data_IF_121961758686
#
_entry.id   IF_121961758686
#
_cell.length_a   1.000
_cell.length_b   1.000
_cell.length_c   1.000
_cell.angle_alpha   90.00
_cell.angle_beta   90.00
_cell.angle_gamma   90.00
#
_symmetry.space_group_name_H-M   'P 1'
#
loop_
_entity.id
_entity.type
_entity.pdbx_description
1 polymer ?
#
# COMPACT_ATOMS: atom_id res chain seq x y z
N UNK A 1 23.65 24.45 -10.20
CA UNK A 1 23.36 23.64 -9.56
C UNK A 1 22.18 23.30 -9.02
N UNK A 2 21.70 22.11 -9.44
CA UNK A 2 20.29 21.47 -9.72
C UNK A 2 19.39 21.94 -8.57
N UNK A 3 18.69 22.48 -8.13
CA UNK A 3 17.39 22.95 -7.27
C UNK A 3 16.97 21.83 -7.36
N UNK A 4 17.42 20.68 -6.01
CA UNK A 4 16.60 19.62 -5.64
C UNK A 4 14.88 19.99 -5.34
N UNK A 5 14.39 19.46 -6.44
CA UNK A 5 12.69 19.72 -6.79
C UNK A 5 12.57 18.65 -5.19
N UNK A 6 11.69 19.31 -4.28
CA UNK A 6 10.95 18.61 -2.84
C UNK A 6 10.11 18.31 -4.03
N UNK A 7 9.55 16.88 -4.27
CA UNK A 7 8.30 16.37 -4.66
C UNK A 7 7.76 16.29 -3.89
N UNK A 8 6.30 17.50 -3.44
CA UNK A 8 5.76 17.32 -2.13
C UNK A 8 4.37 16.34 -2.60
N UNK A 9 4.05 15.30 -1.19
CA UNK A 9 3.18 13.97 -1.38
C UNK A 9 2.40 14.52 -2.01
N UNK A 10 2.00 15.81 -1.73
CA UNK A 10 0.46 15.93 -2.56
C UNK A 10 0.39 16.60 -4.03
N UNK A 11 1.57 16.19 -4.88
CA UNK A 11 1.66 16.33 -5.91
C UNK A 11 1.12 14.21 -6.74
N UNK A 12 1.10 13.77 -5.66
CA UNK A 12 1.64 12.06 -6.18
C UNK A 12 -0.18 11.85 -6.70
N UNK A 13 -0.63 10.91 -7.45
CA UNK A 13 -1.93 10.79 -6.78
C UNK A 13 -2.29 9.42 -6.03
N UNK A 14 -3.46 9.71 -4.99
CA UNK A 14 -3.17 8.54 -4.13
C UNK A 14 -3.30 7.68 -4.63
N UNK A 15 -2.76 6.57 -4.49
CA UNK A 15 -2.84 4.88 -4.96
C UNK A 15 -4.25 4.11 -3.74
N UNK A 16 -5.17 4.09 -4.15
CA UNK A 16 -5.62 2.91 -2.63
C UNK A 16 -5.57 1.27 -3.31
N UNK A 17 -5.05 0.40 -2.60
CA UNK A 17 -4.65 -0.99 -2.64
C UNK A 17 -5.65 -1.72 -2.05
N UNK A 18 -6.76 -2.68 -2.74
CA UNK A 18 -7.85 -3.14 -2.26
C UNK A 18 -7.43 -4.50 -1.99
N UNK A 19 -7.52 -5.16 -0.83
CA UNK A 19 -6.86 -6.24 -0.59
C UNK A 19 -8.00 -7.69 0.15
N UNK A 20 -9.12 -8.04 -0.60
CA UNK A 20 -9.42 -9.01 -0.45
C UNK A 20 -9.22 -10.49 0.05
N UNK A 21 -9.59 -10.56 1.19
CA UNK A 21 -8.86 -11.86 2.08
C UNK A 21 -9.31 -13.00 2.75
N UNK A 22 -9.83 -13.99 2.05
CA UNK A 22 -10.17 -15.27 3.14
C UNK A 22 -9.43 -15.94 3.35
N UNK A 23 -9.45 -16.59 4.95
CA UNK A 23 -8.48 -17.44 5.52
C UNK A 23 -7.15 -17.57 5.22
N UNK A 24 -6.74 -15.91 5.22
CA UNK A 24 -5.21 -15.71 4.47
C UNK A 24 -4.10 -15.11 5.37
N UNK A 25 -4.70 -15.43 6.54
CA UNK A 25 -3.61 -15.34 7.79
C UNK A 25 -2.07 -15.66 7.11
N UNK A 26 -1.78 -16.58 7.09
CA UNK A 26 -0.32 -17.01 6.84
C UNK A 26 0.46 -15.98 5.92
N UNK A 27 -0.72 -15.31 4.67
CA UNK A 27 -0.27 -14.42 3.65
C UNK A 27 -0.41 -13.14 3.84
N UNK A 28 -1.04 -12.81 4.41
CA UNK A 28 -1.25 -10.96 4.47
C UNK A 28 -0.40 -10.36 5.10
N UNK A 29 0.32 -11.07 6.57
CA UNK A 29 1.51 -9.99 6.49
C UNK A 29 2.51 -10.10 5.50
N UNK A 30 3.06 -10.59 4.72
CA UNK A 30 3.74 -10.80 3.63
C UNK A 30 3.25 -9.87 2.53
N UNK A 31 2.15 -10.03 2.78
CA UNK A 31 1.44 -9.12 1.22
C UNK A 31 1.55 -7.86 1.74
N UNK A 32 1.33 -7.65 2.64
CA UNK A 32 0.97 -5.99 3.18
C UNK A 32 2.32 -5.34 3.45
N UNK A 33 3.59 -6.52 3.95
CA UNK A 33 4.92 -6.04 3.71
C UNK A 33 5.66 -5.59 2.33
N UNK A 34 5.25 -6.40 1.15
CA UNK A 34 5.44 -6.23 -0.16
C UNK A 34 5.06 -5.15 -0.69
N UNK A 35 3.67 -4.49 -0.24
CA UNK A 35 3.20 -3.45 -0.28
C UNK A 35 3.99 -2.17 -0.06
N UNK A 36 4.53 -2.53 1.40
CA UNK A 36 5.06 -1.19 2.44
C UNK A 36 6.34 -0.70 1.81
N UNK A 37 6.97 -1.63 0.94
CA UNK A 37 8.78 -1.86 0.32
C UNK A 37 8.05 -1.23 -0.81
N UNK A 38 7.55 -0.73 -1.38
CA UNK A 38 7.58 0.03 -2.34
C UNK A 38 8.01 1.52 -2.58
N UNK A 39 8.34 2.02 -3.96
CA UNK A 39 8.89 2.97 -3.76
C UNK A 39 7.79 4.07 -3.83
N UNK A 40 6.61 4.11 -3.73
CA UNK A 40 5.35 4.96 -4.01
C UNK A 40 5.06 4.92 -2.83
N UNK A 41 5.09 6.14 -2.07
CA UNK A 41 4.63 6.54 -0.94
C UNK A 41 3.05 6.55 -0.37
N UNK A 42 2.68 7.61 -1.29
CA UNK A 42 1.78 8.58 -1.46
C UNK A 42 -0.01 7.03 -1.60
N UNK A 43 0.03 5.72 -0.44
CA UNK A 43 -0.76 5.03 -1.13
C UNK A 43 -1.67 4.58 0.13
N UNK A 44 -2.86 4.42 0.30
CA UNK A 44 -3.59 3.68 1.21
C UNK A 44 -4.14 2.08 0.94
N UNK A 45 -4.48 1.54 1.73
CA UNK A 45 -4.37 -0.33 1.66
C UNK A 45 -5.61 -0.08 2.95
N UNK A 46 -6.57 -0.81 2.03
CA UNK A 46 -7.74 -1.50 2.74
C UNK A 46 -7.87 -2.72 2.15
N UNK A 47 -7.84 -3.54 3.58
CA UNK A 47 -8.21 -5.01 4.11
C UNK A 47 -9.64 -5.46 4.05
N UNK A 48 -9.75 -6.15 3.41
CA UNK A 48 -11.73 -6.67 3.26
C UNK A 48 -11.97 -8.06 3.70
N UNK A 49 -12.30 -8.13 4.71
CA UNK A 49 -11.81 -9.69 5.13
C UNK A 49 -13.41 -10.22 4.70
N UNK A 50 -13.04 -11.84 3.73
CA UNK A 50 -13.98 -12.52 3.11
C UNK A 50 -14.57 -13.90 4.37
N UNK A 51 -15.46 -13.35 5.10
CA UNK A 51 -16.01 -14.01 6.37
C UNK A 51 -15.03 -15.38 6.74
N UNK A 52 -13.54 -14.80 6.92
CA UNK A 52 -12.56 -15.86 7.66
C UNK A 52 -13.21 -16.86 8.51
N UNK A 53 -12.35 -17.77 8.70
CA UNK A 53 -13.25 -18.53 10.02
C UNK A 53 -11.68 -18.94 10.95
#
# INVERSE_FOLDING_TARGET
MTSLNSESLHELPLISIIMPVKNGATFIRHAIQSILMQKYENIEIIVVDGVST
#
